data_IF_563999966686
#
_entry.id   IF_563999966686
#
_cell.length_a   1.000
_cell.length_b   1.000
_cell.length_c   1.000
_cell.angle_alpha   90.00
_cell.angle_beta   90.00
_cell.angle_gamma   90.00
#
_symmetry.space_group_name_H-M   'P 1'
#
loop_
_entity.id
_entity.type
_entity.pdbx_description
1 polymer ?
#
# COMPACT_ATOMS: atom_id res chain seq x y z
N UNK A 1 -30.35 0.02 6.49
CA UNK A 1 -31.98 -0.12 5.74
C UNK A 1 -32.80 -0.22 7.06
N UNK A 2 -32.66 -1.33 7.81
CA UNK A 2 -32.98 -1.72 9.15
C UNK A 2 -32.88 -0.22 9.82
N UNK A 3 -31.98 0.23 9.90
CA UNK A 3 -32.16 1.03 11.30
C UNK A 3 -32.92 2.53 10.65
N UNK A 4 -33.04 2.64 9.73
CA UNK A 4 -33.75 4.18 9.19
C UNK A 4 -35.42 3.46 9.61
N UNK A 5 -35.81 1.97 8.92
CA UNK A 5 -37.01 1.76 9.18
C UNK A 5 -37.42 1.82 10.80
N UNK A 6 -36.39 2.00 11.90
CA UNK A 6 -36.54 1.20 12.95
C UNK A 6 -36.40 3.28 13.65
N UNK A 7 -36.43 4.25 12.82
CA UNK A 7 -36.31 5.48 13.02
C UNK A 7 -35.01 5.61 14.05
N UNK A 8 -34.03 4.72 13.49
CA UNK A 8 -32.80 5.83 14.29
C UNK A 8 -32.11 6.41 13.83
N UNK A 9 -31.45 7.82 13.91
CA UNK A 9 -30.31 8.53 13.32
C UNK A 9 -29.56 7.55 12.95
N UNK A 10 -29.32 7.82 11.57
CA UNK A 10 -28.57 6.57 10.44
C UNK A 10 -27.79 7.32 9.54
N UNK A 11 -26.21 7.03 9.97
CA UNK A 11 -25.39 7.77 8.83
C UNK A 11 -24.60 6.30 8.43
N UNK A 12 -24.77 6.45 7.11
CA UNK A 12 -23.84 5.22 6.58
C UNK A 12 -23.06 5.87 5.36
N UNK A 13 -21.65 5.48 5.74
CA UNK A 13 -20.54 6.15 4.76
C UNK A 13 -19.68 4.83 4.55
N UNK A 14 -19.07 5.16 3.25
CA UNK A 14 -18.38 4.61 2.40
C UNK A 14 -17.43 5.42 1.50
N UNK A 15 -16.59 4.43 0.75
CA UNK A 15 -15.93 5.39 -0.16
C UNK A 15 -14.75 4.11 -0.87
N UNK A 16 -13.63 4.53 -2.15
CA UNK A 16 -12.49 3.93 -2.48
C UNK A 16 -11.41 4.38 -1.76
N UNK A 17 -10.63 2.84 -1.53
CA UNK A 17 -9.34 3.18 -0.84
C UNK A 17 -8.44 3.42 -2.17
N UNK A 18 -7.36 4.40 -2.41
CA UNK A 18 -6.93 5.14 -3.44
C UNK A 18 -5.54 4.77 -3.37
N UNK A 19 -4.80 5.23 -2.22
CA UNK A 19 -3.46 4.96 -2.27
C UNK A 19 -2.60 4.06 -2.01
N UNK A 20 -1.33 3.65 -2.15
CA UNK A 20 -0.52 3.14 -2.63
C UNK A 20 -0.01 2.12 -3.91
N UNK A 21 1.23 1.38 -3.63
CA UNK A 21 1.90 0.85 -4.96
C UNK A 21 1.19 0.21 -5.49
N UNK A 22 0.30 -1.06 -5.26
CA UNK A 22 -0.55 -1.18 -6.13
C UNK A 22 -1.26 -0.14 -7.27
N UNK A 23 -1.95 0.86 -6.63
CA UNK A 23 -2.38 1.72 -7.57
C UNK A 23 -1.06 2.44 -8.61
N UNK A 24 -0.48 2.69 -7.62
CA UNK A 24 1.13 3.27 -8.78
C UNK A 24 1.34 2.19 -9.86
N UNK A 25 1.49 0.86 -9.74
CA UNK A 25 1.58 -0.19 -10.15
C UNK A 25 1.13 -0.47 -11.43
N UNK A 26 -0.21 -0.49 -11.36
CA UNK A 26 -1.66 -0.44 -12.45
C UNK A 26 -1.49 0.52 -13.30
N UNK A 27 -1.53 2.07 -12.56
CA UNK A 27 -1.41 2.96 -13.57
C UNK A 27 -0.16 3.06 -14.27
N UNK A 28 1.42 2.44 -13.90
CA UNK A 28 2.06 2.62 -15.04
C UNK A 28 1.73 1.72 -15.70
N UNK A 29 1.35 0.65 -15.57
CA UNK A 29 1.27 -0.69 -16.45
C UNK A 29 -0.28 -0.15 -17.89
N UNK A 30 -0.88 1.05 -17.28
CA UNK A 30 -1.94 1.58 -18.20
C UNK A 30 -1.90 2.49 -18.72
N UNK A 31 0.01 3.06 -18.55
CA UNK A 31 0.13 4.08 -19.20
C UNK A 31 -1.10 5.44 -18.28
N UNK A 32 -1.36 5.34 -17.21
CA UNK A 32 -2.22 6.24 -16.78
C UNK A 32 -1.58 7.37 -15.99
N UNK A 33 -1.68 8.00 -15.09
CA UNK A 33 -1.36 8.55 -13.83
C UNK A 33 -2.42 7.92 -12.33
N UNK A 34 -1.95 7.91 -11.27
CA UNK A 34 -2.34 7.11 -10.59
C UNK A 34 -3.64 7.86 -9.98
N UNK A 35 -4.06 9.35 -10.39
CA UNK A 35 -5.31 9.93 -10.11
C UNK A 35 -6.27 9.55 -11.42
N UNK A 36 -5.74 9.45 -12.31
CA UNK A 36 -6.90 9.08 -13.43
C UNK A 36 -7.21 7.55 -13.67
N UNK A 37 -6.03 6.95 -12.87
CA UNK A 37 -6.91 5.38 -12.80
C UNK A 37 -7.67 5.42 -11.17
N UNK A 38 -7.63 6.10 -10.38
CA UNK A 38 -8.67 6.04 -9.50
C UNK A 38 -9.62 6.59 -9.42
N UNK A 39 -9.73 7.74 -10.77
CA UNK A 39 -10.89 8.52 -10.59
C UNK A 39 -11.54 7.78 -11.92
N UNK A 40 -11.20 6.65 -12.63
CA UNK A 40 -12.14 6.39 -13.38
C UNK A 40 -12.69 4.90 -12.33
N UNK A 41 -11.71 3.94 -11.71
CA UNK A 41 -12.34 3.08 -10.65
C UNK A 41 -13.51 4.05 -10.01
N UNK A 42 -13.19 4.76 -9.00
CA UNK A 42 -14.20 5.63 -7.87
C UNK A 42 -15.32 5.41 -8.72
N UNK A 43 -15.56 5.96 -10.20
CA UNK A 43 -16.68 6.18 -11.00
C UNK A 43 -16.96 4.57 -10.93
N UNK A 44 -16.84 3.99 -11.77
CA UNK A 44 -17.53 2.14 -11.79
C UNK A 44 -17.93 1.90 -10.62
N UNK A 45 -17.49 1.90 -9.41
CA UNK A 45 -17.79 1.52 -8.34
C UNK A 45 -19.22 2.11 -7.84
N UNK A 46 -19.19 3.32 -7.64
CA UNK A 46 -20.25 4.23 -7.68
C UNK A 46 -21.09 3.78 -8.51
N UNK A 47 -21.61 3.23 -9.78
CA UNK A 47 -22.26 2.75 -10.57
C UNK A 47 -22.84 1.55 -10.29
N UNK A 48 -21.73 0.59 -10.22
CA UNK A 48 -21.96 -0.50 -9.44
C UNK A 48 -23.25 -0.67 -7.92
N UNK A 49 -22.40 -0.08 -7.13
CA UNK A 49 -22.75 -0.12 -5.91
C UNK A 49 -24.64 0.75 -5.74
N UNK A 50 -24.63 1.55 -7.02
CA UNK A 50 -26.09 2.12 -7.00
C UNK A 50 -26.92 1.10 -7.72
N UNK A 51 -26.68 0.96 -8.80
CA UNK A 51 -27.05 -0.73 -9.64
C UNK A 51 -27.59 -1.30 -8.53
N UNK A 52 -26.65 -1.82 -7.40
CA UNK A 52 -27.25 -3.02 -6.56
C UNK A 52 -27.86 -2.60 -5.34
N UNK A 53 -28.19 -0.67 -5.68
CA UNK A 53 -28.79 -0.24 -4.82
C UNK A 53 -28.40 -0.34 -3.35
N UNK A 54 -27.19 0.16 -2.90
CA UNK A 54 -26.59 0.17 -1.30
C UNK A 54 -26.98 2.04 -1.45
N UNK A 55 -27.76 1.99 -0.43
CA UNK A 55 -27.84 2.83 -0.12
C UNK A 55 -26.97 4.21 1.02
N UNK A 56 -25.95 4.19 0.23
CA UNK A 56 -24.64 5.22 1.54
C UNK A 56 -25.87 6.32 1.47
N UNK A 57 -25.42 7.19 2.37
CA UNK A 57 -25.12 8.75 2.81
C UNK A 57 -24.47 9.46 1.81
N UNK A 58 -22.98 8.80 1.62
CA UNK A 58 -22.00 9.27 1.15
C UNK A 58 -20.99 8.56 0.59
N UNK A 59 -20.94 8.17 -0.25
CA UNK A 59 -19.70 7.56 -1.00
C UNK A 59 -18.65 8.25 -1.21
N UNK A 60 -17.60 8.07 -0.42
CA UNK A 60 -16.22 9.60 -0.53
C UNK A 60 -15.20 8.75 -1.37
N UNK A 61 -14.23 9.05 -0.82
CA UNK A 61 -12.49 8.89 -1.28
C UNK A 61 -11.42 9.11 -0.52
N UNK A 62 -11.00 8.23 -0.45
CA UNK A 62 -9.66 8.53 0.08
C UNK A 62 -8.42 9.75 -0.22
N UNK A 63 -8.50 10.40 -1.79
CA UNK A 63 -7.60 11.09 -2.09
C UNK A 63 -7.94 12.66 -2.32
N UNK A 64 -8.23 12.99 -0.93
CA UNK A 64 -8.80 14.14 -1.01
C UNK A 64 -8.15 15.55 0.02
N UNK A 65 -8.23 16.27 0.07
CA UNK A 65 -7.49 17.58 1.06
C UNK A 65 -7.42 17.57 2.47
N UNK A 66 -8.89 16.53 2.54
CA UNK A 66 -9.35 16.39 4.51
C UNK A 66 -8.72 15.28 4.94
N UNK A 67 -8.42 14.28 3.71
CA UNK A 67 -7.85 12.51 4.61
C UNK A 67 -6.08 13.73 4.61
N UNK A 68 -5.47 14.28 3.97
CA UNK A 68 -4.55 15.10 4.34
C UNK A 68 -3.89 15.49 5.45
N UNK A 69 -5.09 16.63 5.92
CA UNK A 69 -5.59 16.88 6.98
C UNK A 69 -5.74 16.33 8.48
N UNK A 70 -6.44 15.35 8.13
CA UNK A 70 -7.09 14.44 9.53
C UNK A 70 -5.93 13.58 9.84
N UNK A 71 -4.79 13.05 8.93
CA UNK A 71 -4.12 11.77 8.92
C UNK A 71 -3.06 12.80 9.72
N UNK A 72 -2.40 13.71 8.93
CA UNK A 72 -1.44 14.55 9.51
C UNK A 72 -1.89 15.16 11.23
N UNK A 73 -2.82 15.50 11.45
CA UNK A 73 -3.37 15.91 12.68
C UNK A 73 -3.31 14.62 13.81
N UNK A 74 -4.05 13.96 13.15
CA UNK A 74 -3.53 12.00 14.51
C UNK A 74 -2.09 12.16 14.36
N UNK A 75 -1.87 12.09 13.40
CA UNK A 75 0.30 11.59 13.62
C UNK A 75 0.83 12.30 13.92
N UNK A 76 0.33 13.61 14.03
CA UNK A 76 0.82 15.15 14.93
C UNK A 76 0.68 15.15 16.32
N UNK A 77 -0.23 14.37 16.56
CA UNK A 77 -0.73 14.12 18.23
C UNK A 77 -0.34 13.17 18.75
N UNK A 78 -0.46 11.78 17.94
CA UNK A 78 0.62 10.55 18.55
C UNK A 78 1.89 10.98 18.18
N UNK A 79 3.15 11.48 17.28
CA UNK A 79 4.36 11.77 17.89
C UNK A 79 4.16 12.81 19.38
N UNK A 80 3.51 14.08 19.55
CA UNK A 80 3.65 14.41 20.68
C UNK A 80 3.53 13.88 21.69
N UNK A 81 2.97 12.41 21.71
CA UNK A 81 2.35 12.04 23.05
C UNK A 81 3.24 11.00 22.95
N UNK A 82 4.41 10.94 22.46
CA UNK A 82 6.10 9.56 22.56
C UNK A 82 5.03 8.13 22.12
N UNK A 83 4.16 8.15 21.21
CA UNK A 83 3.54 6.85 20.96
C UNK A 83 4.09 6.46 19.02
N UNK A 84 5.37 7.29 18.90
CA UNK A 84 6.41 7.50 17.63
C UNK A 84 7.49 6.71 17.96
N UNK A 85 7.79 5.60 17.62
CA UNK A 85 9.32 5.44 17.56
C UNK A 85 9.36 5.70 15.82
N UNK A 86 11.09 6.38 15.68
CA UNK A 86 11.93 5.91 14.86
C UNK A 86 13.10 4.95 14.64
N UNK A 87 13.15 4.04 13.28
CA UNK A 87 14.04 3.02 13.22
C UNK A 87 14.29 3.26 11.93
N UNK A 88 15.81 2.70 11.53
CA UNK A 88 16.37 2.81 10.53
C UNK A 88 15.98 1.50 10.04
N UNK A 89 15.29 0.77 8.42
CA UNK A 89 15.31 -0.23 7.92
C UNK A 89 16.33 -0.26 7.20
N UNK A 90 16.35 -1.77 6.21
CA UNK A 90 17.58 -2.27 5.13
C UNK A 90 16.32 -2.54 4.42
N UNK A 91 15.92 -1.70 2.86
CA UNK A 91 15.54 -1.79 2.04
C UNK A 91 16.14 -1.79 0.78
N UNK A 92 15.76 -2.80 -0.57
CA UNK A 92 16.02 -2.41 -1.68
C UNK A 92 15.61 -1.69 -2.29
N UNK A 93 16.60 -1.00 -2.83
CA UNK A 93 16.81 0.27 -4.09
C UNK A 93 17.07 0.05 -5.60
N UNK A 94 16.29 0.15 -6.11
CA UNK A 94 16.73 0.28 -7.47
C UNK A 94 17.21 1.67 -7.95
N UNK A 95 18.50 1.80 -8.25
CA UNK A 95 19.20 2.99 -8.87
C UNK A 95 18.83 3.42 -10.29
N UNK A 96 18.79 2.78 -10.84
CA UNK A 96 17.96 3.09 -12.23
C UNK A 96 16.41 3.32 -12.33
N UNK A 97 15.49 2.82 -11.24
CA UNK A 97 14.32 3.67 -11.19
C UNK A 97 14.28 4.66 -10.24
N UNK A 98 15.08 5.21 -9.65
CA UNK A 98 15.55 5.97 -8.76
C UNK A 98 14.54 5.64 -7.55
N UNK A 99 13.99 4.74 -7.13
CA UNK A 99 13.00 4.08 -5.80
C UNK A 99 13.26 3.14 -5.43
N UNK A 100 12.87 2.82 -4.07
CA UNK A 100 12.98 1.47 -2.88
C UNK A 100 11.94 0.68 -3.82
N UNK A 101 11.89 -0.34 -3.90
CA UNK A 101 11.38 -1.37 -4.51
C UNK A 101 10.04 -2.52 -2.86
N UNK A 102 9.37 -2.58 -3.39
CA UNK A 102 8.00 -3.09 -2.42
C UNK A 102 8.54 -4.70 -2.87
N UNK A 103 8.73 -5.79 -1.97
CA UNK A 103 8.63 -7.19 -2.50
C UNK A 103 8.10 -7.62 -3.39
N UNK A 104 6.88 -7.26 -3.36
CA UNK A 104 6.65 -7.77 -5.13
C UNK A 104 7.27 -7.31 -6.49
N UNK A 105 7.91 -6.12 -6.02
CA UNK A 105 8.89 -5.39 -7.25
C UNK A 105 10.41 -6.38 -7.50
N UNK A 106 10.26 -7.34 -6.11
CA UNK A 106 12.44 -7.91 -6.27
C UNK A 106 11.81 -9.35 -6.69
N UNK A 107 12.80 -9.61 -7.70
CA UNK A 107 12.58 -11.26 -7.64
C UNK A 107 14.47 -11.94 -7.29
N UNK A 108 14.60 -12.88 -7.40
CA UNK A 108 16.14 -13.37 -7.05
C UNK A 108 16.13 -15.13 -6.81
N UNK A 109 17.82 -15.12 -6.72
CA UNK A 109 17.73 -16.59 -6.35
C UNK A 109 17.33 -16.91 -4.72
N UNK A 110 16.67 -17.89 -4.28
CA UNK A 110 16.36 -18.10 -2.76
C UNK A 110 17.40 -18.48 -2.39
N UNK A 111 17.69 -18.07 -1.03
CA UNK A 111 19.18 -18.97 -0.24
C UNK A 111 18.79 -19.75 0.39
N UNK A 112 17.71 -20.64 0.60
CA UNK A 112 17.26 -21.72 1.26
C UNK A 112 17.08 -23.12 -0.11
N UNK A 113 16.90 -22.97 -1.02
CA UNK A 113 16.48 -23.70 -2.15
C UNK A 113 17.08 -23.53 -3.37
N UNK A 114 17.66 -22.48 -3.62
CA UNK A 114 18.33 -22.52 -5.04
C UNK A 114 17.20 -21.80 -6.32
N UNK A 115 16.09 -21.49 -5.84
CA UNK A 115 15.01 -21.12 -6.88
C UNK A 115 15.43 -20.02 -7.53
N UNK A 116 15.70 -19.72 -8.71
CA UNK A 116 16.11 -18.56 -9.31
C UNK A 116 14.96 -17.53 -9.11
N UNK A 117 14.13 -17.50 -9.63
CA UNK A 117 13.04 -16.96 -9.61
C UNK A 117 11.96 -16.38 -8.06
N UNK A 118 12.28 -16.74 -6.63
CA UNK A 118 11.54 -16.42 -5.67
C UNK A 118 11.62 -14.56 -5.63
N UNK A 119 10.58 -14.54 -4.56
CA UNK A 119 9.72 -13.48 -4.75
C UNK A 119 10.60 -12.70 -3.55
N UNK A 120 10.65 -11.53 -3.41
CA UNK A 120 11.10 -10.44 -2.08
C UNK A 120 10.00 -10.97 -0.64
N UNK A 121 8.89 -11.60 -0.61
CA UNK A 121 7.68 -11.57 0.16
C UNK A 121 7.76 -13.88 0.57
N UNK A 122 8.21 -14.64 -0.44
CA UNK A 122 8.23 -15.88 -0.30
C UNK A 122 8.68 -16.84 -1.40
N UNK A 123 9.88 -17.92 -0.74
CA UNK A 123 9.83 -18.73 -2.33
C UNK A 123 8.81 -19.30 -2.54
N UNK A 124 8.02 -19.58 -4.08
CA UNK A 124 6.74 -20.33 -4.27
C UNK A 124 7.45 -21.98 -4.12
N UNK A 125 8.84 -21.86 -4.91
CA UNK A 125 9.12 -23.72 -4.78
C UNK A 125 9.48 -23.96 -3.38
N UNK A 126 9.94 -23.85 -2.26
CA UNK A 126 10.18 -24.30 -0.77
C UNK A 126 9.11 -23.73 0.15
N UNK A 127 8.22 -22.81 -0.22
CA UNK A 127 6.89 -21.85 0.56
C UNK A 127 7.65 -21.15 1.73
N UNK A 128 9.32 -21.03 2.21
CA UNK A 128 9.57 -19.92 2.64
C UNK A 128 9.59 -19.07 2.83
N UNK A 129 8.93 -18.01 4.11
CA UNK A 129 9.06 -16.93 3.78
C UNK A 129 10.62 -16.23 4.18
N UNK A 130 10.77 -15.48 3.83
CA UNK A 130 12.02 -14.59 3.06
C UNK A 130 11.76 -13.14 3.31
N UNK A 131 12.98 -12.51 3.59
CA UNK A 131 12.64 -10.88 3.41
C UNK A 131 13.45 -10.67 2.04
N UNK A 132 13.46 -9.38 1.56
CA UNK A 132 14.00 -9.34 -0.11
C UNK A 132 15.52 -8.95 0.18
N UNK A 133 16.05 -8.55 1.32
CA UNK A 133 16.84 -8.26 1.58
C UNK A 133 18.07 -9.38 1.55
N UNK A 134 17.51 -10.85 1.82
CA UNK A 134 18.23 -12.20 1.94
C UNK A 134 18.41 -13.09 0.77
N UNK A 135 17.29 -12.06 -0.45
CA UNK A 135 17.46 -12.58 -1.83
C UNK A 135 19.15 -12.88 -2.49
N UNK A 136 19.45 -13.81 -3.08
CA UNK A 136 20.39 -13.81 -3.66
C UNK A 136 20.46 -13.42 -5.12
N UNK A 137 21.23 -12.72 -5.87
CA UNK A 137 21.41 -11.75 -6.65
C UNK A 137 20.00 -11.36 -7.18
N UNK A 138 19.14 -10.36 -6.62
CA UNK A 138 17.87 -9.90 -6.34
C UNK A 138 18.01 -9.22 -7.45
N UNK A 139 16.73 -8.36 -8.41
CA UNK A 139 16.54 -8.38 -9.53
C UNK A 139 15.43 -7.39 -9.45
N UNK A 140 14.90 -5.94 -9.54
CA UNK A 140 14.32 -5.22 -10.09
C UNK A 140 13.76 -5.93 -11.09
N UNK A 141 12.02 -6.04 -11.02
CA UNK A 141 10.93 -6.41 -11.87
C UNK A 141 10.39 -5.57 -13.21
N UNK A 142 11.15 -4.31 -12.67
CA UNK A 142 10.70 -3.28 -13.34
C UNK A 142 11.29 -3.17 -14.76
N UNK A 143 12.81 -3.16 -14.38
CA UNK A 143 14.04 -2.46 -15.14
C UNK A 143 15.11 -3.81 -15.41
N UNK A 144 14.70 -4.50 -14.99
CA UNK A 144 15.51 -6.02 -14.62
C UNK A 144 17.04 -5.37 -14.16
N UNK A 145 17.77 -4.44 -13.69
CA UNK A 145 18.52 -3.60 -12.93
C UNK A 145 18.80 -4.53 -11.62
N UNK A 146 20.11 -4.65 -10.74
CA UNK A 146 20.26 -4.92 -9.66
C UNK A 146 20.11 -3.74 -8.60
N UNK A 147 18.92 -4.10 -7.66
CA UNK A 147 18.83 -3.04 -6.57
C UNK A 147 19.91 -3.31 -5.77
N UNK A 148 20.27 -2.34 -4.76
CA UNK A 148 20.88 -2.44 -3.84
C UNK A 148 20.49 -2.28 -2.61
N UNK A 149 21.26 -2.59 -1.31
CA UNK A 149 20.42 -2.52 -0.44
C UNK A 149 20.82 -0.60 0.29
N UNK A 150 19.97 -0.54 0.92
CA UNK A 150 19.83 1.17 1.05
C UNK A 150 19.10 1.33 2.69
N UNK A 151 19.99 1.74 3.41
CA UNK A 151 19.43 2.46 4.93
C UNK A 151 18.19 2.70 4.69
N UNK A 152 16.96 3.42 5.47
CA UNK A 152 15.60 4.03 4.90
C UNK A 152 15.44 4.26 6.85
N UNK A 153 14.78 5.49 6.82
CA UNK A 153 14.32 6.12 8.02
C UNK A 153 12.91 5.74 8.44
N UNK A 154 12.00 5.22 8.95
CA UNK A 154 10.37 4.69 8.75
C UNK A 154 10.29 5.23 10.69
N UNK A 155 8.84 5.60 10.69
CA UNK A 155 8.28 5.35 11.87
C UNK A 155 7.25 4.92 12.12
N UNK A 156 6.92 4.14 13.53
CA UNK A 156 6.48 2.78 13.84
C UNK A 156 5.24 3.34 14.76
N UNK A 157 4.21 3.24 14.66
CA UNK A 157 2.95 3.69 15.75
C UNK A 157 3.57 2.00 17.25
N UNK A 158 4.30 2.52 18.34
CA UNK A 158 4.78 1.95 19.65
C UNK A 158 3.30 1.49 20.20
N UNK A 159 2.14 0.42 19.22
CA UNK A 159 1.19 -0.38 19.70
C UNK A 159 1.45 -0.75 21.53
N UNK A 160 2.31 -1.42 21.73
CA UNK A 160 2.52 -2.07 23.20
C UNK A 160 2.06 -0.61 24.01
N UNK A 161 2.45 0.55 23.78
CA UNK A 161 2.27 1.75 25.11
C UNK A 161 0.82 2.14 24.36
N UNK A 162 -0.09 1.78 23.50
CA UNK A 162 -1.41 2.11 23.24
C UNK A 162 -2.20 1.55 24.39
#
# INVERSE_FOLDING_TARGET
RYCRLRRWNTLFVCGTDEYGTATETRALQEGLSPRELCDRYHALHADIYAWFRISFDHFGRTTTPQQTRIAQDIFQRLLARGFLLQDTLEQLRCESCGRYLADRFVEGTCPFCGYAEARGDQCDRCGKLINAVELQNPQCKLCRGTPVVTPTQHLFLDLPKV
#
